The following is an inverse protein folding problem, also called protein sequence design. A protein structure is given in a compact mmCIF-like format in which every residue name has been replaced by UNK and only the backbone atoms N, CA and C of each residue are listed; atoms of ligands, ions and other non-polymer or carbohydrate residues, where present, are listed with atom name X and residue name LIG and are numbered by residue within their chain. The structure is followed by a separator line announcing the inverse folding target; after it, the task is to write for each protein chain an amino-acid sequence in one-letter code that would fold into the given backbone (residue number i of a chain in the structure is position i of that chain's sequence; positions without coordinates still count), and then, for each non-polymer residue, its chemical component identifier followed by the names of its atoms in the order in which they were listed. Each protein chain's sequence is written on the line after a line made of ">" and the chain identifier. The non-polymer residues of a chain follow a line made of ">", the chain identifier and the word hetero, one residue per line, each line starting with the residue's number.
data_IF_174847698746
#
_entry.id   IF_174847698746
#
_cell.length_a   1.000
_cell.length_b   1.000
_cell.length_c   1.000
_cell.angle_alpha   90.00
_cell.angle_beta   90.00
_cell.angle_gamma   90.00
#
_symmetry.space_group_name_H-M   'P 1'
#
loop_
_entity.id
_entity.type
_entity.pdbx_description
1 polymer ?
#
# COMPACT_ATOMS: atom_id res chain seq x y z
N UNK A 1 40.09 -26.13 6.78
CA UNK A 1 38.99 -25.77 5.82
C UNK A 1 37.57 -25.18 6.26
N UNK A 2 37.63 -23.93 6.57
CA UNK A 2 36.81 -23.53 7.13
C UNK A 2 35.82 -22.60 6.39
N UNK A 3 34.72 -22.96 5.84
CA UNK A 3 33.88 -23.08 4.59
C UNK A 3 32.89 -21.89 5.37
N UNK A 4 33.06 -20.26 5.14
CA UNK A 4 32.21 -19.00 5.61
C UNK A 4 31.38 -18.71 4.31
N UNK A 5 30.13 -19.54 4.45
CA UNK A 5 28.46 -19.01 3.87
C UNK A 5 28.45 -17.37 4.29
N UNK A 6 29.18 -16.31 3.18
CA UNK A 6 28.42 -15.06 2.98
C UNK A 6 27.00 -15.19 2.90
N UNK A 7 26.35 -15.36 3.85
CA UNK A 7 24.95 -15.04 3.65
C UNK A 7 24.56 -13.55 3.47
N UNK A 8 24.02 -13.44 2.07
CA UNK A 8 24.10 -11.83 1.57
C UNK A 8 23.50 -10.78 2.45
N UNK A 9 23.89 -9.65 2.80
CA UNK A 9 22.79 -8.79 4.03
C UNK A 9 23.15 -8.03 2.92
N UNK A 10 22.02 -7.79 1.80
CA UNK A 10 21.13 -6.63 0.94
C UNK A 10 20.44 -6.03 1.78
N UNK A 11 21.21 -5.51 2.94
CA UNK A 11 20.16 -4.75 4.00
C UNK A 11 19.39 -3.47 2.89
N UNK A 12 18.07 -3.67 2.97
CA UNK A 12 17.20 -2.33 1.89
C UNK A 12 17.81 -1.38 2.90
N UNK A 13 17.81 0.02 2.70
CA UNK A 13 18.06 1.14 3.33
C UNK A 13 16.81 0.98 4.03
N UNK A 14 16.68 1.23 5.36
CA UNK A 14 15.30 2.10 5.86
C UNK A 14 14.57 2.55 4.81
N UNK A 15 13.34 2.50 4.00
CA UNK A 15 12.44 3.78 3.60
C UNK A 15 12.70 4.77 4.77
N UNK A 16 13.00 5.49 4.49
CA UNK A 16 12.80 6.74 5.39
C UNK A 16 11.78 8.07 4.62
N UNK A 17 10.65 7.20 4.11
CA UNK A 17 9.62 8.36 3.91
C UNK A 17 8.81 8.88 4.30
N UNK A 18 8.58 9.96 4.25
CA UNK A 18 7.65 10.99 5.69
C UNK A 18 6.34 10.33 5.71
N UNK A 19 6.00 10.80 6.62
CA UNK A 19 4.41 10.41 6.72
C UNK A 19 3.35 10.68 6.11
N UNK A 20 2.16 10.09 5.85
CA UNK A 20 1.39 10.50 4.86
C UNK A 20 0.09 11.15 6.13
N UNK A 21 0.13 12.42 5.52
CA UNK A 21 -1.06 12.91 6.81
C UNK A 21 -2.32 11.72 7.24
N UNK A 22 -2.88 11.70 8.02
CA UNK A 22 -3.40 10.83 8.88
C UNK A 22 -5.00 11.56 8.60
N UNK A 23 -4.67 13.32 8.37
CA UNK A 23 -5.98 13.73 7.77
C UNK A 23 -6.73 13.08 6.46
N UNK A 24 -5.94 12.77 5.23
CA UNK A 24 -6.37 12.32 4.27
C UNK A 24 -7.27 11.22 4.73
N UNK A 25 -7.78 10.67 5.27
CA UNK A 25 -8.29 9.57 6.11
C UNK A 25 -9.74 10.15 6.54
N UNK A 26 -9.87 11.52 6.61
CA UNK A 26 -11.21 11.79 7.13
C UNK A 26 -11.93 12.52 5.83
N UNK A 27 -10.84 12.25 4.69
CA UNK A 27 -11.68 13.47 3.23
C UNK A 27 -12.68 12.37 2.51
N UNK A 28 -13.84 12.19 2.59
CA UNK A 28 -14.68 11.37 1.85
C UNK A 28 -15.12 11.42 0.52
N UNK A 29 -14.06 12.14 -0.03
CA UNK A 29 -14.90 13.11 -1.53
C UNK A 29 -13.78 12.69 -2.55
N UNK A 30 -12.38 11.63 -2.14
CA UNK A 30 -11.82 11.53 -3.06
C UNK A 30 -12.43 10.48 -4.21
N UNK A 31 -12.88 10.42 -5.27
CA UNK A 31 -12.86 9.42 -6.85
C UNK A 31 -11.35 8.86 -7.06
N UNK A 32 -10.10 9.65 -7.00
CA UNK A 32 -9.05 9.26 -7.74
C UNK A 32 -8.02 10.07 -6.47
N UNK A 33 -6.90 8.85 -6.18
CA UNK A 33 -5.97 9.18 -4.99
C UNK A 33 -4.38 8.31 -5.87
N UNK A 34 -3.61 9.74 -5.43
CA UNK A 34 -2.39 9.23 -6.47
C UNK A 34 -1.32 9.89 -5.29
N UNK A 35 -1.08 8.96 -4.84
CA UNK A 35 -0.28 8.93 -3.47
C UNK A 35 1.75 8.72 -3.86
N UNK A 36 2.42 9.37 -3.59
CA UNK A 36 3.61 9.25 -4.22
C UNK A 36 4.81 9.59 -3.18
N UNK A 37 5.69 8.83 -2.83
CA UNK A 37 7.26 9.10 -2.17
C UNK A 37 6.73 9.15 -0.09
N UNK A 38 5.65 8.27 0.05
CA UNK A 38 5.65 9.05 1.58
C UNK A 38 5.59 7.00 2.31
N UNK A 39 4.81 6.97 3.23
CA UNK A 39 4.73 5.93 4.54
C UNK A 39 3.35 6.27 5.25
N UNK A 40 2.36 5.39 4.08
CA UNK A 40 0.91 5.02 4.57
C UNK A 40 0.93 4.18 5.63
N UNK A 41 0.34 4.66 6.64
CA UNK A 41 -0.48 3.87 7.76
C UNK A 41 -1.95 4.02 8.18
N UNK A 42 -2.67 3.37 7.92
CA UNK A 42 -4.01 3.21 8.17
C UNK A 42 -4.26 3.60 9.59
N UNK A 43 -5.18 4.44 10.37
CA UNK A 43 -5.63 4.75 11.06
C UNK A 43 -6.69 3.59 11.53
N UNK A 44 -6.93 3.32 13.04
CA UNK A 44 -7.74 2.16 13.39
C UNK A 44 -8.80 2.51 13.09
N UNK A 45 -9.39 3.91 13.18
CA UNK A 45 -10.89 4.62 12.85
C UNK A 45 -11.05 4.66 11.65
N UNK A 46 -9.96 4.16 10.17
CA UNK A 46 -10.67 3.85 8.74
C UNK A 46 -11.65 3.32 8.51
N UNK A 47 -12.64 3.54 8.21
CA UNK A 47 -14.03 3.51 7.90
C UNK A 47 -13.97 2.68 6.31
N UNK A 48 -13.33 3.22 5.54
CA UNK A 48 -12.80 2.95 3.62
C UNK A 48 -13.29 4.42 3.16
N UNK A 49 -13.07 4.62 1.68
CA UNK A 49 -13.26 5.46 0.92
C UNK A 49 -14.38 5.31 0.41
N UNK A 50 -16.09 6.05 0.43
CA UNK A 50 -16.67 5.25 0.00
C UNK A 50 -17.21 6.07 -1.57
N UNK A 51 -16.32 6.71 -1.73
CA UNK A 51 -16.03 6.91 -3.42
C UNK A 51 -14.52 6.98 -4.19
N UNK A 52 -13.96 6.32 -3.67
CA UNK A 52 -13.00 5.76 -4.46
C UNK A 52 -12.92 4.68 -5.08
N UNK A 53 -12.69 5.25 -6.55
CA UNK A 53 -13.12 4.09 -7.83
C UNK A 53 -10.94 4.02 -8.17
N UNK A 54 -10.24 4.58 -7.78
CA UNK A 54 -8.94 4.42 -8.73
C UNK A 54 -7.84 4.83 -7.22
N UNK A 55 -6.82 3.76 -7.31
CA UNK A 55 -6.09 3.84 -6.39
C UNK A 55 -4.12 4.16 -7.33
N UNK A 56 -4.08 4.88 -7.34
CA UNK A 56 -2.11 4.78 -7.51
C UNK A 56 -1.32 5.03 -6.35
N UNK A 57 -0.78 4.25 -6.19
CA UNK A 57 0.73 4.24 -5.58
C UNK A 57 2.36 4.24 -6.01
N UNK A 58 3.14 4.91 -5.80
CA UNK A 58 4.02 5.11 -6.52
C UNK A 58 5.17 5.53 -5.05
N UNK A 59 6.24 4.78 -5.41
CA UNK A 59 7.16 4.64 -4.13
C UNK A 59 6.15 4.90 -2.79
N UNK A 60 5.80 4.25 -2.70
CA UNK A 60 4.54 4.53 -1.09
C UNK A 60 5.06 3.22 -0.16
N UNK A 61 5.14 3.32 0.92
CA UNK A 61 5.38 1.58 1.70
C UNK A 61 4.48 1.74 2.76
N UNK A 62 3.70 0.54 2.54
CA UNK A 62 2.42 0.64 3.54
C UNK A 62 2.57 -1.05 4.18
N UNK A 63 2.04 -0.97 5.11
CA UNK A 63 2.10 -2.74 5.47
C UNK A 63 0.93 -3.55 4.42
N UNK A 64 1.47 -4.62 4.82
CA UNK A 64 0.32 -5.76 3.84
C UNK A 64 -1.38 -5.49 4.13
N UNK A 65 -1.17 -6.04 5.35
CA UNK A 65 -2.77 -5.97 5.92
C UNK A 65 -3.44 -4.55 6.23
N UNK A 66 -2.68 -3.67 6.57
CA UNK A 66 -3.38 -2.52 6.40
C UNK A 66 -4.01 -1.93 4.84
N UNK A 67 -2.91 -2.38 3.85
CA UNK A 67 -2.97 -2.28 2.32
C UNK A 67 -4.27 -3.54 1.86
N UNK A 68 -5.01 -4.47 2.19
CA UNK A 68 -5.44 -5.42 2.10
C UNK A 68 -7.11 -5.53 2.97
N UNK A 69 -6.55 -4.54 3.81
CA UNK A 69 -8.11 -3.33 4.47
C UNK A 69 -8.37 -2.10 4.04
N UNK A 70 -7.25 -1.99 3.44
CA UNK A 70 -7.68 -0.38 2.26
C UNK A 70 -8.45 -0.77 1.35
N UNK A 71 -7.96 -1.54 0.41
CA UNK A 71 -9.01 -2.19 -0.49
C UNK A 71 -9.76 -2.52 0.26
N UNK A 72 -10.31 -3.81 0.80
CA UNK A 72 -11.47 -3.92 1.59
C UNK A 72 -12.62 -2.87 1.69
N UNK A 73 -12.49 -2.38 2.00
CA UNK A 73 -13.00 -1.00 2.76
C UNK A 73 -13.58 -0.01 1.40
N UNK A 74 -12.84 -0.03 0.76
CA UNK A 74 -13.28 0.85 -0.44
C UNK A 74 -14.12 0.13 -1.46
N UNK A 75 -15.07 0.35 -1.34
CA UNK A 75 -16.60 -0.66 -2.15
C UNK A 75 -16.53 -0.35 -3.49
N UNK A 76 -16.49 0.93 -3.75
CA UNK A 76 -16.36 1.15 -5.80
C UNK A 76 -15.07 1.00 -5.85
N UNK A 77 -13.95 0.71 -5.54
CA UNK A 77 -12.35 0.67 -5.78
C UNK A 77 -11.94 -0.07 -7.24
N UNK A 78 -11.97 0.00 -8.62
CA UNK A 78 -12.08 -0.78 -9.41
C UNK A 78 -10.46 -0.24 -10.16
N UNK A 79 -9.46 0.28 -10.00
CA UNK A 79 -8.35 0.50 -10.78
C UNK A 79 -7.14 0.77 -9.32
N UNK A 80 -6.49 -0.06 -9.41
CA UNK A 80 -5.32 -0.17 -8.93
C UNK A 80 -3.84 -0.32 -8.70
N UNK A 81 -2.76 0.73 -9.39
CA UNK A 81 -1.50 0.50 -9.84
C UNK A 81 -0.63 0.88 -8.31
N UNK A 82 0.23 0.02 -8.35
CA UNK A 82 1.44 -0.28 -7.28
C UNK A 82 2.55 -0.56 -7.81
N UNK A 83 3.12 1.16 -7.80
CA UNK A 83 5.04 0.99 -8.07
C UNK A 83 5.63 1.12 -6.91
N UNK A 84 6.63 0.31 -7.16
CA UNK A 84 7.69 0.31 -6.51
C UNK A 84 7.01 -0.15 -4.57
N UNK A 85 6.38 -0.98 -4.10
CA UNK A 85 5.43 -0.99 -3.31
C UNK A 85 6.82 -1.81 -3.10
N UNK A 86 7.18 -1.81 -1.35
CA UNK A 86 8.00 -2.51 -0.98
C UNK A 86 8.54 -4.00 -1.25
N UNK A 87 9.54 -4.81 -0.83
CA UNK A 87 10.26 -5.78 -1.79
C UNK A 87 9.81 -7.25 -1.08
N UNK A 88 8.82 -7.31 -0.42
CA UNK A 88 8.15 -8.34 0.57
C UNK A 88 6.58 -8.29 -0.07
N UNK A 89 5.99 -7.64 -0.33
CA UNK A 89 4.60 -7.29 -0.30
C UNK A 89 3.52 -7.98 -1.61
N UNK A 90 4.26 -8.32 -2.60
CA UNK A 90 3.24 -8.45 -3.83
C UNK A 90 3.00 -9.84 -3.82
N UNK A 91 4.01 -10.32 -3.93
CA UNK A 91 3.78 -12.34 -4.42
C UNK A 91 3.09 -13.00 -4.00
N UNK A 92 2.23 -12.64 -2.63
CA UNK A 92 2.03 -13.81 -1.85
C UNK A 92 0.42 -12.65 -1.17
N UNK A 93 -0.28 -11.51 -2.16
CA UNK A 93 -0.92 -11.13 -1.62
C UNK A 93 -2.57 -11.79 -2.17
N UNK A 94 -2.80 -12.30 -1.09
CA UNK A 94 -4.29 -12.28 -1.22
C UNK A 94 -5.54 -11.74 -0.56
N UNK A 95 -6.18 -10.65 -1.89
CA UNK A 95 -6.53 -9.19 -1.64
C UNK A 95 -8.14 -9.87 -1.91
N UNK A 96 -9.19 -9.62 -0.78
CA UNK A 96 -10.78 -9.82 -0.96
C UNK A 96 -10.85 -8.37 -1.63
N UNK A 97 -10.81 -8.60 -3.47
CA UNK A 97 -11.30 -7.17 -3.54
C UNK A 97 -11.98 -7.57 -4.76
N UNK A 98 -13.54 -7.25 -4.31
CA UNK A 98 -14.18 -7.91 -5.59
C UNK A 98 -14.91 -6.70 -6.67
N UNK A 99 -14.15 -5.43 -6.42
CA UNK A 99 -14.80 -4.44 -7.44
C UNK A 99 -14.00 -4.16 -8.38
N UNK A 100 -12.53 -4.69 -7.91
CA UNK A 100 -10.96 -4.65 -8.93
C UNK A 100 -11.51 -4.52 -9.80
N UNK A 101 -11.28 -4.02 -11.01
CA UNK A 101 -11.09 -4.65 -12.75
C UNK A 101 -9.73 -4.55 -12.89
N UNK A 102 -8.67 -3.84 -12.37
CA UNK A 102 -7.46 -3.57 -12.75
C UNK A 102 -6.43 -3.60 -11.73
N UNK A 103 -5.52 -4.08 -11.93
CA UNK A 103 -4.10 -4.09 -10.77
C UNK A 103 -3.07 -4.45 -11.67
N UNK A 104 -2.30 -3.74 -11.22
CA UNK A 104 -0.96 -3.20 -11.72
C UNK A 104 0.55 -3.14 -11.06
#
# INVERSE_FOLDING_TARGET
>A
MHSRMATDRISSLPCNHPLISQLLFTLDQFAHSYLVHGELRLPFAFRGFGRLATLDLVNVSMVVEDFKSFIFKCPILEYVTVQSFGPKAIGDLEIDAPNVKFFS
#
